data_IF_979401763009
#
_entry.id   IF_979401763009
#
_cell.length_a   1.000
_cell.length_b   1.000
_cell.length_c   1.000
_cell.angle_alpha   90.00
_cell.angle_beta   90.00
_cell.angle_gamma   90.00
#
_symmetry.space_group_name_H-M   'P 1'
#
loop_
_entity.id
_entity.type
_entity.pdbx_description
1 polymer ?
#
# COMPACT_ATOMS: atom_id res chain seq x y z
N UNK A 1 14.26 4.77 -7.39
CA UNK A 1 14.45 3.42 -8.41
C UNK A 1 13.29 2.43 -7.47
N UNK A 2 12.38 1.39 -8.01
CA UNK A 2 11.81 0.60 -6.81
C UNK A 2 12.79 -0.33 -5.90
N UNK A 3 13.87 -1.29 -6.63
CA UNK A 3 14.18 -1.60 -6.37
C UNK A 3 13.97 -3.06 -6.97
N UNK A 4 13.83 -3.54 -7.42
CA UNK A 4 12.80 -4.48 -8.42
C UNK A 4 13.52 -5.40 -8.82
N UNK A 5 13.90 -6.55 -8.76
CA UNK A 5 15.05 -7.87 -9.46
C UNK A 5 14.39 -7.90 -11.10
N UNK A 6 12.99 -8.24 -11.10
CA UNK A 6 12.43 -8.67 -11.61
C UNK A 6 10.87 -7.89 -12.29
N UNK A 7 10.95 -7.94 -13.40
CA UNK A 7 9.44 -7.46 -14.37
C UNK A 7 8.31 -8.32 -13.66
N UNK A 8 7.01 -7.37 -13.81
CA UNK A 8 5.87 -8.66 -13.82
C UNK A 8 5.73 -9.45 -14.67
N UNK A 9 5.25 -10.69 -14.52
CA UNK A 9 5.11 -11.13 -15.51
C UNK A 9 3.65 -11.43 -16.10
N UNK A 10 3.94 -11.19 -17.61
CA UNK A 10 2.67 -10.50 -18.54
C UNK A 10 1.49 -11.53 -18.16
N UNK A 11 1.57 -12.94 -18.06
CA UNK A 11 0.54 -13.58 -17.19
C UNK A 11 -0.08 -13.04 -16.23
N UNK A 12 0.28 -12.17 -15.42
CA UNK A 12 -0.33 -12.05 -14.23
C UNK A 12 -1.54 -11.06 -14.50
N UNK A 13 -1.60 -10.15 -15.35
CA UNK A 13 -2.35 -9.34 -16.20
C UNK A 13 -3.43 -10.17 -17.08
N UNK A 14 -2.95 -11.05 -17.60
CA UNK A 14 -4.15 -11.90 -18.23
C UNK A 14 -4.74 -12.57 -17.32
N UNK A 15 -4.24 -13.41 -17.08
CA UNK A 15 -4.85 -14.56 -16.04
C UNK A 15 -5.59 -13.65 -14.61
N UNK A 16 -5.21 -12.73 -14.38
CA UNK A 16 -5.58 -12.18 -12.87
C UNK A 16 -6.32 -10.90 -13.28
N UNK A 17 -5.91 -10.00 -13.67
CA UNK A 17 -6.55 -8.62 -13.77
C UNK A 17 -7.90 -8.74 -14.71
N UNK A 18 -7.41 -9.56 -15.93
CA UNK A 18 -8.61 -9.48 -17.28
C UNK A 18 -9.92 -10.25 -16.60
N UNK A 19 -9.46 -11.25 -15.82
CA UNK A 19 -10.45 -12.45 -15.40
C UNK A 19 -11.41 -11.94 -14.65
N UNK A 20 -10.80 -10.89 -13.32
CA UNK A 20 -11.60 -10.62 -12.35
C UNK A 20 -11.27 -9.14 -11.79
N UNK A 21 -11.39 -8.15 -12.69
CA UNK A 21 -10.55 -6.75 -12.16
C UNK A 21 -10.84 -6.50 -10.70
N UNK A 22 -12.49 -6.64 -10.31
CA UNK A 22 -13.27 -6.24 -9.46
C UNK A 22 -12.73 -6.82 -7.70
N UNK A 23 -12.00 -7.85 -8.04
CA UNK A 23 -11.05 -8.56 -6.48
C UNK A 23 -10.51 -8.55 -7.03
N UNK A 24 -9.52 -7.60 -7.77
CA UNK A 24 -8.28 -6.53 -7.96
C UNK A 24 -8.18 -5.59 -7.09
N UNK A 25 -9.20 -4.51 -7.79
CA UNK A 25 -9.71 -3.81 -6.99
C UNK A 25 -9.80 -3.57 -5.41
N UNK A 26 -10.63 -4.71 -5.24
CA UNK A 26 -10.68 -4.95 -3.56
C UNK A 26 -9.89 -5.71 -2.62
N UNK A 27 -8.78 -6.27 -3.47
CA UNK A 27 -7.53 -6.44 -2.70
C UNK A 27 -6.47 -5.09 -3.00
N UNK A 28 -6.59 -4.51 -3.82
CA UNK A 28 -5.98 -2.75 -3.66
C UNK A 28 -6.49 -2.13 -2.98
N UNK A 29 -7.18 -1.96 -2.66
CA UNK A 29 -8.09 -1.12 -1.39
C UNK A 29 -7.36 -1.91 -0.14
N UNK A 30 -7.70 -3.36 0.12
CA UNK A 30 -7.10 -3.54 1.33
C UNK A 30 -5.15 -3.33 1.68
N UNK A 31 -4.70 -3.45 0.26
CA UNK A 31 -3.46 -3.25 0.29
C UNK A 31 -3.35 -1.82 0.74
N UNK A 32 -4.00 -1.19 0.52
CA UNK A 32 -3.69 0.97 1.06
C UNK A 32 -4.16 0.59 2.25
N UNK A 33 -4.93 -0.01 2.81
CA UNK A 33 -5.15 0.02 4.36
C UNK A 33 -4.44 -0.78 4.79
N UNK A 34 -3.72 -1.65 4.70
CA UNK A 34 -2.81 -2.36 5.16
C UNK A 34 -1.32 -1.58 5.41
N UNK A 35 -0.90 -0.63 4.31
CA UNK A 35 0.08 -0.10 4.09
C UNK A 35 -0.37 1.21 5.26
N UNK A 36 -1.48 1.90 5.22
CA UNK A 36 -1.72 3.08 6.62
C UNK A 36 -1.83 2.29 7.47
N UNK A 37 -2.20 1.34 8.00
CA UNK A 37 -2.11 0.76 9.21
C UNK A 37 -0.66 0.27 9.59
N UNK A 38 0.32 -0.13 8.90
CA UNK A 38 1.62 -0.72 9.12
C UNK A 38 2.51 0.72 9.36
N UNK A 39 2.38 1.77 8.88
CA UNK A 39 2.72 3.29 9.43
C UNK A 39 2.38 3.92 10.28
N UNK A 40 1.13 3.95 10.81
CA UNK A 40 0.35 3.71 12.36
C UNK A 40 1.53 3.02 13.35
N UNK A 41 1.07 1.45 12.89
CA UNK A 41 2.24 0.84 13.60
C UNK A 41 4.04 0.99 13.98
N UNK A 42 4.27 1.65 12.88
CA UNK A 42 5.87 1.85 13.18
C UNK A 42 5.82 3.04 14.41
N UNK A 43 4.74 4.45 13.50
CA UNK A 43 4.53 5.43 14.62
C UNK A 43 4.36 4.98 16.39
N UNK A 44 3.92 3.92 16.78
CA UNK A 44 3.37 3.40 17.66
C UNK A 44 4.84 2.59 18.39
N UNK A 45 5.37 1.96 17.60
CA UNK A 45 6.95 1.42 18.20
C UNK A 45 8.06 2.14 18.45
N UNK A 46 7.99 3.29 17.12
CA UNK A 46 9.25 3.81 17.95
C UNK A 46 9.04 5.48 17.77
N UNK A 47 8.51 5.98 19.02
CA UNK A 47 7.61 7.38 19.10
C UNK A 47 8.78 8.55 19.22
N UNK A 48 10.38 7.56 19.83
CA UNK A 48 11.14 8.55 19.88
C UNK A 48 11.89 8.94 18.31
N UNK A 49 11.83 8.42 17.86
CA UNK A 49 12.42 8.86 16.23
C UNK A 49 11.41 9.63 15.41
N UNK A 50 11.27 11.38 16.11
CA UNK A 50 10.23 12.13 15.54
C UNK A 50 10.10 12.19 14.28
N UNK A 51 11.29 12.51 13.18
CA UNK A 51 11.29 12.19 11.90
C UNK A 51 10.62 10.94 11.08
N UNK A 52 10.68 9.73 11.90
CA UNK A 52 9.68 8.63 11.06
C UNK A 52 8.66 9.17 11.31
N UNK A 53 8.30 9.77 12.59
CA UNK A 53 6.68 9.61 13.34
C UNK A 53 6.39 10.82 12.23
N UNK A 54 6.21 11.83 11.46
CA UNK A 54 6.03 13.01 10.70
C UNK A 54 5.87 12.11 9.34
N UNK A 55 6.81 11.50 8.67
CA UNK A 55 7.09 10.62 7.39
C UNK A 55 5.72 9.75 7.29
N UNK A 56 5.65 8.64 8.68
CA UNK A 56 4.68 7.98 8.55
C UNK A 56 3.25 8.45 8.92
N UNK A 57 3.40 9.88 9.68
CA UNK A 57 1.84 10.08 9.63
C UNK A 57 1.24 10.25 8.30
N UNK A 58 1.69 11.47 7.61
CA UNK A 58 2.07 11.53 5.90
C UNK A 58 1.74 10.57 5.71
N UNK A 59 2.24 9.27 5.17
CA UNK A 59 1.72 8.10 4.10
C UNK A 59 0.93 7.21 4.99
N UNK A 60 -0.09 7.97 6.10
CA UNK A 60 -0.92 6.77 6.73
C UNK A 60 -2.06 7.80 6.09
N UNK A 61 -2.05 9.04 6.11
CA UNK A 61 -2.90 9.72 5.45
C UNK A 61 -3.11 9.97 4.18
N UNK A 62 -2.19 9.80 3.11
CA UNK A 62 -1.93 9.37 1.91
C UNK A 62 -2.36 7.71 1.41
N UNK A 63 -1.92 6.71 2.52
CA UNK A 63 -2.58 5.69 1.40
C UNK A 63 -4.28 5.55 2.50
N UNK A 64 -4.42 6.23 3.65
CA UNK A 64 -6.07 5.85 3.33
C UNK A 64 -6.87 7.18 2.85
N UNK A 65 -6.19 7.84 1.79
CA UNK A 65 -6.75 8.92 0.64
C UNK A 65 -7.19 7.86 -0.49
N UNK A 66 -5.99 6.81 -0.73
CA UNK A 66 -5.94 5.66 -1.55
C UNK A 66 -6.98 5.05 -1.51
N UNK A 67 -7.12 4.16 0.02
CA UNK A 67 -7.92 3.92 0.05
C UNK A 67 -9.70 3.67 -0.16
N UNK A 68 -10.13 5.46 -0.29
CA UNK A 68 -11.10 5.74 -0.35
C UNK A 68 -11.44 5.89 -1.47
N UNK A 69 -10.11 5.97 -2.73
CA UNK A 69 -10.44 6.57 -4.04
C UNK A 69 -10.56 5.19 -4.84
N UNK A 70 -10.37 3.80 -4.19
CA UNK A 70 -10.73 2.26 -4.74
C UNK A 70 -11.91 2.06 -4.92
#
# INVERSE_FOLDING_TARGET
>A
MLGLKLKTDPRWVKNAVEQNVAEILTDHAYCEQKAASHAISLIVIFPEHTELVDEMTDLALEEMEHFKMV
#
